data_IF_316173812852
#
_entry.id   IF_316173812852
#
_cell.length_a   1.000
_cell.length_b   1.000
_cell.length_c   1.000
_cell.angle_alpha   90.00
_cell.angle_beta   90.00
_cell.angle_gamma   90.00
#
_symmetry.space_group_name_H-M   'P 1'
#
loop_
_entity.id
_entity.type
_entity.pdbx_description
1 polymer ?
#
# COMPACT_ATOMS: atom_id res chain seq x y z
N UNK A 1 -14.04 8.09 -16.33
CA UNK A 1 -13.85 7.92 -14.48
C UNK A 1 -12.84 6.99 -14.72
N UNK A 2 -11.67 6.94 -13.41
CA UNK A 2 -10.95 5.78 -13.40
C UNK A 2 -11.37 5.65 -11.60
N UNK A 3 -12.49 4.80 -11.36
CA UNK A 3 -12.55 4.62 -10.21
C UNK A 3 -11.80 3.12 -9.38
N UNK A 4 -10.83 2.63 -10.44
CA UNK A 4 -10.33 1.56 -9.81
C UNK A 4 -8.92 1.27 -11.04
N UNK A 5 -7.56 1.03 -10.63
CA UNK A 5 -6.40 0.60 -11.19
C UNK A 5 -6.14 -0.73 -11.12
N UNK A 6 -4.74 -1.13 -11.45
CA UNK A 6 -3.95 -1.89 -10.75
C UNK A 6 -2.89 -1.07 -9.95
N UNK A 7 -2.22 -1.20 -9.27
CA UNK A 7 -1.09 -0.52 -8.49
C UNK A 7 -0.18 -0.06 -9.35
N UNK A 8 0.43 -0.21 -10.02
CA UNK A 8 1.47 0.89 -10.57
C UNK A 8 0.51 1.85 -11.78
N UNK A 9 -0.86 1.73 -11.86
CA UNK A 9 -1.65 2.37 -12.92
C UNK A 9 -2.06 3.67 -11.59
N UNK A 10 -2.67 3.13 -10.65
CA UNK A 10 -3.01 3.94 -9.57
C UNK A 10 -1.74 4.74 -9.03
N UNK A 11 -0.71 4.44 -8.88
CA UNK A 11 0.44 5.15 -8.78
C UNK A 11 1.01 5.95 -9.53
N UNK A 12 1.03 5.91 -10.75
CA UNK A 12 1.01 7.24 -12.65
C UNK A 12 -0.13 7.68 -12.02
N UNK A 13 -1.42 7.63 -11.87
CA UNK A 13 -2.80 8.14 -11.94
C UNK A 13 -2.33 8.89 -10.54
N UNK A 14 -1.88 9.33 -9.55
CA UNK A 14 -1.50 10.20 -8.38
C UNK A 14 -0.35 10.91 -8.53
N UNK A 15 1.07 10.22 -9.27
CA UNK A 15 1.97 11.00 -9.66
C UNK A 15 1.84 11.92 -10.96
N UNK A 16 0.98 11.88 -11.67
CA UNK A 16 0.71 12.90 -12.37
C UNK A 16 -0.15 14.15 -11.79
N UNK A 17 -0.39 14.36 -10.74
CA UNK A 17 -1.02 15.61 -9.93
C UNK A 17 0.06 15.85 -8.70
N UNK A 18 1.00 15.76 -8.58
CA UNK A 18 2.34 15.74 -7.54
C UNK A 18 1.73 14.99 -6.44
N UNK A 19 1.32 13.70 -6.37
CA UNK A 19 1.06 13.31 -5.30
C UNK A 19 1.83 11.44 -5.42
N UNK A 20 1.61 10.89 -4.34
CA UNK A 20 2.13 9.62 -4.90
C UNK A 20 1.21 8.37 -3.81
N UNK A 21 0.52 7.09 -4.18
CA UNK A 21 0.02 6.44 -3.52
C UNK A 21 -0.17 6.61 -1.67
N UNK A 22 -1.27 6.47 -1.09
CA UNK A 22 -1.26 6.94 0.42
C UNK A 22 0.08 5.74 1.36
N UNK A 23 0.61 6.55 2.27
CA UNK A 23 1.50 5.58 3.05
C UNK A 23 0.62 5.74 4.17
N UNK A 24 0.81 4.65 5.24
CA UNK A 24 0.21 4.83 6.69
C UNK A 24 1.28 4.41 7.73
N UNK A 25 1.79 5.54 7.67
CA UNK A 25 2.98 5.89 8.98
C UNK A 25 2.59 6.25 10.33
N UNK A 26 1.65 6.79 10.54
CA UNK A 26 0.69 6.61 11.98
C UNK A 26 -0.52 5.91 11.98
N UNK A 27 -0.74 5.78 13.38
CA UNK A 27 -2.28 5.74 13.26
C UNK A 27 -3.04 6.10 13.21
N UNK A 28 -3.11 7.51 13.10
CA UNK A 28 -4.37 8.84 12.78
C UNK A 28 -4.37 8.40 11.70
N UNK A 29 -3.26 8.17 10.49
CA UNK A 29 -3.77 8.17 9.44
C UNK A 29 -4.00 7.17 8.30
N UNK A 30 -3.47 6.12 9.32
CA UNK A 30 -4.67 4.42 8.62
C UNK A 30 -5.81 4.80 9.02
N UNK A 31 -6.16 5.30 10.36
CA UNK A 31 -7.66 5.19 11.15
C UNK A 31 -8.56 6.60 10.10
N UNK A 32 -8.12 7.32 10.11
CA UNK A 32 -8.44 8.04 8.53
C UNK A 32 -8.86 8.03 7.35
N UNK A 33 -7.80 6.62 7.30
CA UNK A 33 -8.10 6.04 5.63
C UNK A 33 -9.16 4.98 6.05
N UNK A 34 -9.51 4.35 7.01
CA UNK A 34 -10.07 3.44 7.39
C UNK A 34 -11.77 4.03 7.57
N UNK A 35 -11.64 5.47 8.09
CA UNK A 35 -13.10 5.77 8.23
C UNK A 35 -13.70 5.63 6.58
N UNK A 36 -12.61 6.53 5.86
CA UNK A 36 -13.07 7.37 4.28
C UNK A 36 -13.31 5.96 3.59
N UNK A 37 -13.04 4.73 4.12
CA UNK A 37 -13.33 3.51 3.24
C UNK A 37 -14.85 3.11 3.54
N UNK A 38 -15.03 2.91 5.15
CA UNK A 38 -16.08 2.27 5.69
C UNK A 38 -17.46 3.74 5.17
N UNK A 39 -17.09 5.19 5.63
CA UNK A 39 -17.79 6.14 5.26
C UNK A 39 -18.71 5.61 3.95
N UNK A 40 -17.69 5.50 2.38
CA UNK A 40 -18.05 5.76 1.19
C UNK A 40 -18.16 4.32 0.55
N UNK A 41 -18.24 3.10 1.39
CA UNK A 41 -18.45 1.96 0.98
C UNK A 41 -17.25 1.19 0.45
N UNK A 42 -16.62 1.75 0.47
CA UNK A 42 -15.41 0.95 -0.60
C UNK A 42 -14.41 0.22 -0.09
N UNK A 43 -14.89 -1.17 -1.62
CA UNK A 43 -14.10 -2.69 -1.03
C UNK A 43 -12.92 -2.78 -0.47
N UNK A 44 -11.65 -2.38 -1.33
CA UNK A 44 -10.30 -2.66 -1.49
C UNK A 44 -10.14 -1.36 -1.70
N UNK A 45 -9.24 -0.80 -1.43
CA UNK A 45 -8.32 0.63 -1.41
C UNK A 45 -6.58 0.18 -1.81
N UNK A 46 -5.85 0.25 -2.94
CA UNK A 46 -4.47 0.60 -2.89
C UNK A 46 -3.73 1.33 -2.09
N UNK A 47 -2.32 1.03 -1.73
CA UNK A 47 -1.43 2.05 -0.79
C UNK A 47 -0.16 1.92 -1.47
N UNK A 48 0.75 2.79 -1.12
CA UNK A 48 1.98 2.68 -1.66
C UNK A 48 2.82 1.55 -1.06
N UNK A 49 2.37 0.64 -0.37
CA UNK A 49 2.96 -0.38 0.05
C UNK A 49 3.35 -1.42 -0.52
N UNK A 50 4.89 -1.51 -0.48
CA UNK A 50 5.15 -2.99 -1.34
C UNK A 50 6.37 -3.72 -0.59
N UNK A 51 6.45 -4.93 -1.09
CA UNK A 51 7.71 -5.47 -0.21
C UNK A 51 8.28 -5.63 -1.59
N UNK A 52 10.02 -5.33 -1.00
CA UNK A 52 11.02 -5.54 -1.98
C UNK A 52 11.54 -6.60 -2.44
N UNK A 53 10.86 -7.23 -3.56
CA UNK A 53 10.89 -8.82 -4.18
C UNK A 53 11.75 -8.27 -5.63
N UNK A 54 12.10 -7.04 -5.98
CA UNK A 54 12.96 -6.55 -7.04
C UNK A 54 14.46 -6.61 -7.40
N UNK A 55 15.41 -6.32 -8.17
CA UNK A 55 16.53 -6.52 -8.41
C UNK A 55 17.18 -5.31 -7.50
N UNK A 56 17.94 -5.42 -6.50
CA UNK A 56 18.41 -4.78 -5.70
C UNK A 56 17.85 -4.77 -4.04
N UNK A 57 16.78 -5.01 -4.20
CA UNK A 57 16.43 -6.03 -2.91
C UNK A 57 17.25 -7.11 -2.03
N UNK A 58 18.40 -7.14 -2.57
CA UNK A 58 19.45 -8.44 -1.87
C UNK A 58 20.24 -7.81 -0.65
N UNK A 59 19.25 -6.74 0.54
CA UNK A 59 20.02 -6.34 1.72
C UNK A 59 19.56 -7.53 2.96
N UNK A 60 20.91 -7.45 3.27
CA UNK A 60 20.48 -8.47 4.62
C UNK A 60 19.49 -7.55 5.84
N UNK A 61 19.70 -6.44 6.05
CA UNK A 61 18.23 -5.98 6.88
C UNK A 61 16.74 -6.16 6.40
N UNK A 62 16.92 -6.58 5.09
CA UNK A 62 15.43 -7.30 4.42
C UNK A 62 15.33 -8.32 4.42
N UNK A 63 15.99 -9.17 5.31
CA UNK A 63 15.90 -10.56 5.27
C UNK A 63 15.38 -10.72 6.76
N UNK A 64 14.31 -11.79 6.93
CA UNK A 64 13.57 -12.44 6.22
C UNK A 64 12.49 -11.59 5.01
N UNK A 65 12.67 -11.67 3.90
CA UNK A 65 11.49 -10.69 2.69
C UNK A 65 10.06 -10.60 3.22
N UNK A 66 9.44 -11.37 3.40
CA UNK A 66 8.29 -11.59 4.27
C UNK A 66 8.05 -10.84 5.54
N UNK A 67 9.33 -10.69 6.44
CA UNK A 67 9.34 -10.62 7.51
C UNK A 67 9.64 -8.71 7.56
N UNK A 68 10.57 -8.39 7.08
CA UNK A 68 11.19 -7.13 7.08
C UNK A 68 11.63 -6.58 5.81
N UNK A 69 11.03 -7.30 4.50
CA UNK A 69 10.72 -6.27 3.30
C UNK A 69 10.27 -5.65 2.89
N UNK A 70 8.69 -4.86 3.76
CA UNK A 70 7.80 -4.42 3.14
C UNK A 70 8.75 -2.80 3.21
N UNK A 71 8.32 -2.02 2.51
CA UNK A 71 7.80 -0.10 2.86
C UNK A 71 7.31 0.40 1.87
N UNK A 72 6.67 1.60 2.43
CA UNK A 72 6.68 2.60 2.01
C UNK A 72 7.09 3.62 0.22
N UNK A 73 6.78 3.38 -0.75
CA UNK A 73 7.22 3.02 -1.66
C UNK A 73 7.22 4.90 -1.95
N UNK A 74 5.75 5.43 -1.72
CA UNK A 74 6.00 6.99 -1.62
C UNK A 74 6.86 8.06 -0.84
N UNK A 75 7.28 7.55 -0.18
CA UNK A 75 8.25 8.17 1.29
C UNK A 75 9.58 7.27 0.89
N UNK A 76 10.04 6.45 1.14
CA UNK A 76 11.39 5.83 0.66
C UNK A 76 11.57 5.12 2.39
N UNK A 77 10.75 4.46 3.12
CA UNK A 77 10.22 4.47 4.48
C UNK A 77 9.69 2.82 4.78
N UNK A 78 10.95 2.04 5.30
CA UNK A 78 10.78 0.60 5.78
C UNK A 78 9.72 0.16 6.33
N UNK A 79 8.50 -0.14 6.42
CA UNK A 79 7.65 -0.88 7.44
C UNK A 79 8.25 -1.14 8.65
N UNK A 80 7.95 -1.03 10.05
CA UNK A 80 8.25 -2.12 10.83
C UNK A 80 7.67 -4.13 10.60
N UNK A 81 8.64 -4.47 11.08
CA UNK A 81 8.49 -5.90 11.00
C UNK A 81 6.90 -6.25 10.79
N UNK A 82 6.83 -7.18 9.56
CA UNK A 82 5.41 -7.67 9.72
C UNK A 82 4.47 -8.46 10.76
N UNK A 83 5.51 -9.00 11.50
CA UNK A 83 5.37 -9.62 13.08
C UNK A 83 5.27 -8.31 14.14
N UNK A 84 5.34 -7.22 14.39
CA UNK A 84 4.96 -5.98 15.17
C UNK A 84 3.34 -5.72 14.74
N UNK A 85 2.54 -6.67 15.35
CA UNK A 85 1.16 -6.05 14.98
C UNK A 85 0.98 -5.06 16.35
N UNK A 86 1.47 -4.36 16.68
CA UNK A 86 1.16 -2.67 17.53
C UNK A 86 1.17 -1.74 17.00
N UNK A 87 2.25 -1.62 16.03
CA UNK A 87 2.90 -0.89 14.93
C UNK A 87 2.42 -0.78 13.16
N UNK A 88 1.39 -2.22 13.12
CA UNK A 88 1.28 -2.21 11.87
C UNK A 88 -0.23 -2.38 12.38
N UNK A 89 -0.79 -2.45 11.09
CA UNK A 89 -2.47 -3.12 11.07
C UNK A 89 -2.81 -4.10 9.74
N UNK A 90 -2.02 -4.77 9.59
CA UNK A 90 -1.57 -6.00 8.77
C UNK A 90 -2.81 -6.81 9.55
N UNK A 91 -3.73 -7.54 8.79
CA UNK A 91 -4.67 -8.54 9.14
C UNK A 91 -4.46 -9.92 9.83
N UNK A 92 -5.25 -10.08 11.20
CA UNK A 92 -4.93 -11.18 11.90
C UNK A 92 -5.75 -12.77 10.81
N UNK A 93 -6.07 -12.64 10.41
CA UNK A 93 -6.85 -13.30 9.13
C UNK A 93 -6.76 -13.47 7.94
N UNK A 94 -7.55 -13.95 6.93
CA UNK A 94 -7.65 -13.99 5.73
C UNK A 94 -8.47 -15.11 4.54
N UNK A 95 -8.41 -15.06 3.72
CA UNK A 95 -9.37 -16.39 2.94
C UNK A 95 -9.38 -17.51 3.70
N UNK A 96 -7.91 -17.79 3.88
CA UNK A 96 -7.52 -19.40 5.17
C UNK A 96 -7.99 -19.10 6.55
N UNK A 97 -8.13 -18.16 7.41
CA UNK A 97 -7.95 -18.12 8.34
C UNK A 97 -6.24 -17.59 8.82
N UNK A 98 -5.49 -17.05 8.04
CA UNK A 98 -3.99 -17.26 8.11
C UNK A 98 -3.66 -15.42 8.35
N UNK A 99 -3.00 -15.26 9.11
CA UNK A 99 -2.65 -13.92 9.39
C UNK A 99 -1.33 -13.43 7.73
N UNK A 100 -2.00 -12.10 7.97
CA UNK A 100 -1.51 -11.14 6.62
C UNK A 100 -0.15 -10.85 6.91
N UNK A 101 1.14 -10.54 5.99
CA UNK A 101 0.80 -10.85 4.83
C UNK A 101 1.19 -12.34 4.69
N UNK A 102 0.17 -13.00 3.67
CA UNK A 102 0.45 -14.65 3.53
C UNK A 102 0.92 -15.13 2.22
N UNK A 103 0.98 -13.85 1.33
CA UNK A 103 1.32 -14.67 -0.14
C UNK A 103 0.62 -16.00 -0.58
N UNK A 104 -0.96 -15.80 0.02
CA UNK A 104 -1.27 -16.98 -0.64
C UNK A 104 -1.92 -17.12 -2.18
N UNK A 105 -1.86 -16.36 -2.44
CA UNK A 105 -2.05 -16.61 -3.99
C UNK A 105 -0.79 -17.31 -4.95
N UNK A 106 0.58 -17.21 -4.37
CA UNK A 106 1.55 -17.72 -5.31
C UNK A 106 1.45 -19.19 -4.74
N UNK A 107 0.40 -19.80 -3.91
CA UNK A 107 0.59 -20.99 -3.62
C UNK A 107 -0.32 -21.78 -4.83
N UNK A 108 -1.41 -20.57 -5.03
CA UNK A 108 -2.23 -21.33 -5.98
C UNK A 108 -2.03 -21.52 -7.50
N UNK A 109 -2.04 -20.25 -7.64
CA UNK A 109 -1.53 -19.51 -8.94
C UNK A 109 0.23 -19.06 -9.34
N UNK A 110 0.92 -19.11 -8.43
CA UNK A 110 2.31 -18.75 -8.80
C UNK A 110 2.49 -16.95 -8.47
N UNK A 111 0.84 -16.42 -8.67
CA UNK A 111 1.41 -14.75 -8.52
C UNK A 111 1.99 -14.55 -7.19
N UNK A 112 2.55 -13.64 -7.18
CA UNK A 112 2.93 -12.78 -5.77
C UNK A 112 1.81 -11.95 -5.76
N UNK A 113 1.68 -11.21 -4.40
CA UNK A 113 0.95 -10.61 -3.35
C UNK A 113 1.80 -9.37 -3.13
N UNK A 114 2.83 -8.79 -4.15
CA UNK A 114 3.79 -7.77 -3.67
C UNK A 114 3.45 -6.67 -3.53
N UNK A 115 1.77 -6.68 -3.11
CA UNK A 115 1.41 -5.03 -2.68
C UNK A 115 0.50 -4.88 -1.80
N UNK A 116 0.14 -4.16 -0.96
CA UNK A 116 0.01 -3.58 0.17
C UNK A 116 -1.34 -2.56 0.07
N UNK A 117 -2.56 -3.83 0.29
CA UNK A 117 -4.32 -2.78 0.40
C UNK A 117 -4.73 -2.76 1.70
N UNK A 118 -5.84 -2.23 1.61
CA UNK A 118 -6.82 -2.13 2.87
C UNK A 118 -7.64 -2.79 2.34
N UNK A 119 -8.60 -3.81 3.19
CA UNK A 119 -9.02 -4.35 2.78
C UNK A 119 -10.46 -3.83 3.79
N UNK A 120 -11.76 -3.52 3.40
CA UNK A 120 -13.12 -3.59 4.09
C UNK A 120 -13.86 -4.63 4.19
N UNK A 121 -13.59 -5.34 5.59
CA UNK A 121 -13.89 -6.55 6.77
C UNK A 121 -14.27 -7.74 5.29
N UNK A 122 -13.38 -7.61 4.70
CA UNK A 122 -13.78 -9.18 3.70
C UNK A 122 -13.74 -10.11 4.15
N UNK A 123 -12.95 -10.74 5.09
CA UNK A 123 -12.98 -11.72 5.86
C UNK A 123 -13.33 -12.24 7.26
N UNK A 124 -14.28 -10.80 7.27
CA UNK A 124 -14.91 -10.37 8.69
C UNK A 124 -13.69 -10.36 9.72
N UNK A 125 -12.86 -9.90 9.69
CA UNK A 125 -11.55 -8.96 10.47
C UNK A 125 -11.27 -7.27 10.13
N UNK A 126 -12.33 -6.82 10.05
CA UNK A 126 -12.23 -5.68 9.82
C UNK A 126 -11.78 -4.42 8.61
N UNK A 127 -11.63 -3.45 9.00
CA UNK A 127 -10.85 -2.49 7.85
C UNK A 127 -9.47 -3.03 8.23
N UNK A 128 -8.98 -3.93 7.00
CA UNK A 128 -6.82 -3.86 7.61
C UNK A 128 -6.20 -4.32 6.49
N UNK A 129 -4.74 -4.13 6.72
CA UNK A 129 -4.01 -4.26 5.47
C UNK A 129 -3.70 -6.19 4.96
N UNK A 130 -3.63 -6.40 4.19
CA UNK A 130 -3.66 -7.40 2.68
C UNK A 130 -2.40 -7.43 1.83
N UNK A 131 -1.69 -8.10 1.61
CA UNK A 131 -1.29 -8.38 0.89
C UNK A 131 -1.94 -8.80 -0.71
N UNK A 132 -1.74 -8.22 -1.61
CA UNK A 132 -2.36 -8.43 -2.92
C UNK A 132 -1.37 -8.61 -4.01
N UNK A 133 -2.26 -9.30 -5.05
CA UNK A 133 -1.97 -9.42 -6.46
C UNK A 133 -1.53 -7.76 -6.80
N UNK A 134 -0.53 -7.67 -7.32
CA UNK A 134 -0.08 -5.66 -7.80
C UNK A 134 -1.37 -5.84 -9.52
N UNK A 135 -1.16 -6.57 -10.68
CA UNK A 135 -2.12 -6.65 -11.21
C UNK A 135 -3.34 -6.52 -11.42
N UNK A 136 -4.03 -6.78 -9.70
CA UNK A 136 -5.82 -6.84 -9.70
C UNK A 136 -6.04 -5.17 -9.55
N UNK A 137 -6.98 -4.78 -9.88
CA UNK A 137 -7.73 -3.49 -10.29
C UNK A 137 -8.56 -3.06 -8.71
N UNK A 138 -8.57 -1.99 -8.16
CA UNK A 138 -9.05 -1.69 -6.94
C UNK A 138 -8.91 -0.02 -6.74
N UNK A 139 -9.69 0.35 -5.84
CA UNK A 139 -9.63 1.82 -5.62
C UNK A 139 -8.65 2.09 -4.94
N UNK A 140 -7.94 3.78 -4.56
CA UNK A 140 -6.73 3.68 -4.34
C UNK A 140 -6.90 5.03 -3.96
N UNK A 141 -6.19 5.41 -2.79
CA UNK A 141 -5.54 6.56 -2.47
C UNK A 141 -4.67 7.47 -2.40
N UNK A 142 -4.67 8.75 -2.87
CA UNK A 142 -3.47 9.19 -3.27
C UNK A 142 -3.06 10.78 -1.90
N UNK A 143 -1.69 10.93 -1.72
CA UNK A 143 -1.42 11.66 -0.68
C UNK A 143 -0.44 12.57 -1.65
N UNK A 144 0.05 13.89 -1.47
CA UNK A 144 0.76 15.05 -1.49
C UNK A 144 2.10 14.31 -1.38
N UNK A 145 2.83 14.23 -2.76
CA UNK A 145 4.27 13.73 -2.67
C UNK A 145 5.26 15.68 -2.46
N UNK A 146 5.94 15.36 -1.21
CA UNK A 146 6.75 16.44 -1.52
C UNK A 146 7.92 16.61 -2.36
N UNK A 147 8.42 15.59 -2.72
CA UNK A 147 9.45 15.59 -3.65
C UNK A 147 8.69 16.39 -5.24
N UNK A 148 7.82 15.36 -5.89
CA UNK A 148 6.64 16.06 -6.41
C UNK A 148 6.36 17.60 -6.57
N UNK A 149 5.73 17.77 -5.85
CA UNK A 149 5.55 19.16 -5.32
C UNK A 149 7.00 20.29 -5.33
N UNK A 150 8.06 19.66 -5.05
CA UNK A 150 9.01 20.36 -5.26
C UNK A 150 9.88 20.34 -6.23
N UNK A 151 9.66 19.69 -7.12
CA UNK A 151 9.99 19.18 -8.38
C UNK A 151 9.51 20.26 -8.99
N UNK A 152 7.52 20.34 -9.61
CA UNK A 152 6.66 20.78 -10.14
C UNK A 152 7.27 22.39 -9.81
N UNK A 153 7.15 22.83 -8.53
CA UNK A 153 7.98 24.51 -8.32
C UNK A 153 8.61 24.44 -8.82
N UNK A 154 9.86 23.94 -9.15
CA UNK A 154 11.28 23.93 -9.87
C UNK A 154 11.05 24.04 -10.88
N UNK A 155 10.34 23.49 -11.90
CA UNK A 155 10.45 23.60 -13.16
C UNK A 155 8.97 24.67 -13.74
N UNK A 156 8.07 25.38 -12.98
CA UNK A 156 7.44 25.87 -13.11
C UNK A 156 6.78 26.80 -11.88
N UNK A 157 7.42 27.58 -11.79
CA UNK A 157 7.66 28.68 -10.84
C UNK A 157 6.26 29.58 -10.35
N UNK A 158 5.82 29.72 -11.90
CA UNK A 158 4.88 30.75 -12.50
C UNK A 158 3.60 29.77 -11.68
N UNK A 159 2.72 28.71 -11.78
CA UNK A 159 2.54 27.58 -11.11
C UNK A 159 1.97 28.19 -9.35
N UNK A 160 0.96 28.19 -9.32
CA UNK A 160 0.62 28.11 -7.82
C UNK A 160 0.11 27.19 -7.30
N UNK A 161 1.21 25.90 -6.86
CA UNK A 161 1.39 24.68 -5.93
C UNK A 161 1.88 24.79 -4.78
#
# INVERSE_FOLDING_TARGET
NIDEEDWLGARNYCRMRCMDLVSLETKEKNEWLKLAIARDDVDEVWTSGRICDFNGCNRPDLLPKDVNGWFWTSIFAKLPPTTDRISNDWSETGELGKRQPDNREYSINRKLESCLAVFNNKYNDGIKWHDAVCSRRRSFACEDSKELLQYARYIRPDLKI
#
